data_IF_818889487639
#
_entry.id   IF_818889487639
#
_cell.length_a   1.000
_cell.length_b   1.000
_cell.length_c   1.000
_cell.angle_alpha   90.00
_cell.angle_beta   90.00
_cell.angle_gamma   90.00
#
_symmetry.space_group_name_H-M   'P 1'
#
loop_
_entity.id
_entity.type
_entity.pdbx_description
1 polymer ?
#
# COMPACT_ATOMS: atom_id res chain seq x y z
N UNK A 1 38.14 40.75 -90.96
CA UNK A 1 36.29 40.26 -91.14
C UNK A 1 36.37 39.69 -89.67
N UNK A 2 35.54 40.03 -88.80
CA UNK A 2 35.28 39.83 -87.44
C UNK A 2 34.49 38.70 -88.03
N UNK A 3 34.37 37.25 -87.50
CA UNK A 3 33.81 36.19 -87.53
C UNK A 3 32.26 36.20 -86.13
N UNK A 4 31.10 36.35 -86.60
CA UNK A 4 30.29 36.02 -85.87
C UNK A 4 29.92 34.71 -85.71
N UNK A 5 30.13 34.12 -84.41
CA UNK A 5 29.62 32.69 -84.26
C UNK A 5 28.38 33.01 -83.41
N UNK A 6 27.26 32.15 -83.56
CA UNK A 6 26.70 31.59 -82.68
C UNK A 6 26.54 30.53 -82.37
N UNK A 7 26.11 30.31 -80.81
CA UNK A 7 25.91 28.60 -80.64
C UNK A 7 24.36 28.87 -79.84
N UNK A 8 24.01 27.13 -79.93
CA UNK A 8 22.44 27.01 -79.32
C UNK A 8 22.71 26.03 -78.47
N UNK A 9 22.43 26.29 -76.87
CA UNK A 9 22.58 25.60 -76.11
C UNK A 9 21.67 24.83 -75.75
N UNK A 10 21.19 23.35 -74.81
CA UNK A 10 20.05 22.35 -74.28
C UNK A 10 20.25 22.24 -73.46
N UNK A 11 19.80 23.19 -72.11
CA UNK A 11 19.70 22.44 -70.58
C UNK A 11 19.04 21.53 -70.90
N UNK A 12 19.62 20.27 -69.97
CA UNK A 12 18.86 19.01 -69.65
C UNK A 12 18.10 19.07 -68.06
N UNK A 13 16.60 18.75 -68.35
CA UNK A 13 15.60 18.63 -67.63
C UNK A 13 15.89 17.89 -66.21
N UNK A 14 15.35 18.21 -65.51
CA UNK A 14 15.37 17.01 -64.39
C UNK A 14 13.94 16.78 -63.52
N UNK A 15 13.80 16.06 -62.00
CA UNK A 15 12.90 16.02 -61.42
C UNK A 15 13.12 15.81 -60.07
N UNK A 16 12.22 15.86 -59.14
CA UNK A 16 11.57 16.21 -58.06
C UNK A 16 10.45 15.04 -57.59
N UNK A 17 11.31 13.96 -56.80
CA UNK A 17 10.47 12.84 -55.99
C UNK A 17 10.36 13.23 -54.40
N UNK A 18 9.02 13.04 -54.23
CA UNK A 18 8.62 13.25 -53.32
C UNK A 18 8.08 11.73 -52.35
N UNK A 19 8.69 11.51 -51.01
CA UNK A 19 8.39 10.08 -50.68
C UNK A 19 7.75 10.52 -49.17
N UNK A 20 6.44 9.88 -48.79
CA UNK A 20 5.47 10.10 -47.26
C UNK A 20 6.08 8.83 -46.88
N UNK A 21 6.19 8.86 -45.56
CA UNK A 21 6.67 7.83 -44.71
C UNK A 21 6.01 8.39 -43.97
N UNK A 22 4.95 7.00 -43.43
CA UNK A 22 3.68 7.17 -42.14
C UNK A 22 4.22 6.60 -41.06
N UNK A 23 4.54 6.31 -40.02
CA UNK A 23 4.83 5.89 -38.79
C UNK A 23 3.70 5.75 -37.48
N UNK A 24 2.90 4.41 -37.07
CA UNK A 24 3.04 3.52 -38.34
C UNK A 24 2.39 3.68 -39.15
N UNK A 25 1.95 3.10 -40.26
CA UNK A 25 1.73 3.58 -41.59
C UNK A 25 0.32 2.88 -41.40
N UNK A 26 -0.49 3.66 -41.72
CA UNK A 26 -2.26 3.83 -41.88
C UNK A 26 -3.26 4.09 -43.36
N UNK A 27 -2.26 4.84 -44.13
CA UNK A 27 -3.07 5.29 -45.57
C UNK A 27 -3.62 6.37 -44.96
N UNK A 28 -3.38 7.46 -44.25
CA UNK A 28 -3.57 8.50 -43.91
C UNK A 28 -2.99 9.14 -45.18
N UNK A 29 -4.04 10.45 -45.59
CA UNK A 29 -3.92 11.14 -46.50
C UNK A 29 -2.97 12.48 -45.84
N UNK A 30 -1.86 12.93 -46.49
CA UNK A 30 -1.01 13.90 -46.31
C UNK A 30 -1.01 14.69 -47.32
N UNK A 31 -0.84 16.16 -47.23
CA UNK A 31 -1.28 16.98 -48.29
C UNK A 31 0.24 17.97 -48.91
N UNK A 32 0.48 17.77 -50.07
CA UNK A 32 1.57 18.47 -50.55
C UNK A 32 1.34 19.72 -51.67
N UNK A 33 2.47 20.58 -51.46
CA UNK A 33 2.23 21.86 -52.59
C UNK A 33 3.48 21.55 -52.82
N UNK A 34 4.19 22.29 -54.27
CA UNK A 34 5.26 22.35 -55.30
C UNK A 34 5.16 23.16 -55.58
N UNK A 35 5.77 24.24 -55.90
CA UNK A 35 5.93 25.76 -56.42
C UNK A 35 7.72 25.62 -57.23
N UNK A 36 7.37 26.50 -57.89
CA UNK A 36 8.77 26.76 -58.35
C UNK A 36 9.15 27.76 -59.78
N UNK A 37 10.50 27.45 -60.11
CA UNK A 37 11.10 28.21 -61.24
C UNK A 37 9.76 28.00 -62.77
N UNK A 38 9.88 29.69 -63.22
CA UNK A 38 8.86 29.75 -64.30
C UNK A 38 7.17 29.54 -63.79
N UNK A 39 7.15 29.92 -62.42
CA UNK A 39 5.68 29.77 -62.42
C UNK A 39 4.94 28.46 -62.26
N UNK A 40 6.17 27.46 -61.85
CA UNK A 40 5.13 25.97 -61.85
C UNK A 40 4.64 26.03 -60.62
N UNK A 41 3.61 25.40 -60.50
CA UNK A 41 3.09 24.83 -59.57
C UNK A 41 1.65 23.52 -59.17
N UNK A 42 1.79 22.70 -58.35
CA UNK A 42 1.23 21.56 -58.15
C UNK A 42 0.63 21.32 -56.50
N UNK A 43 -0.19 20.61 -56.81
CA UNK A 43 -0.64 20.32 -55.19
C UNK A 43 -0.99 18.50 -55.37
N UNK A 44 -1.00 18.02 -54.50
CA UNK A 44 -1.28 16.51 -54.59
C UNK A 44 -1.06 15.91 -53.32
N UNK A 45 -1.85 14.85 -52.59
CA UNK A 45 -1.61 13.92 -51.31
C UNK A 45 -1.23 12.58 -51.63
N UNK A 46 -0.33 11.78 -50.76
CA UNK A 46 0.35 10.97 -50.70
C UNK A 46 -0.41 9.93 -49.36
N UNK A 47 -0.26 8.96 -49.64
CA UNK A 47 -0.82 7.85 -48.44
C UNK A 47 0.32 6.68 -48.55
N UNK A 48 1.01 6.39 -47.05
CA UNK A 48 1.52 5.23 -47.17
C UNK A 48 0.90 4.46 -46.47
N UNK A 49 1.09 2.94 -46.40
CA UNK A 49 1.69 2.14 -47.66
C UNK A 49 1.13 2.11 -49.53
N UNK A 50 0.14 2.64 -49.63
CA UNK A 50 -0.71 2.27 -50.75
C UNK A 50 -0.50 3.46 -51.91
N UNK A 51 0.19 4.85 -51.66
CA UNK A 51 0.30 5.75 -52.56
C UNK A 51 1.64 6.90 -51.66
N UNK A 52 2.55 6.19 -51.92
CA UNK A 52 3.71 6.88 -50.92
C UNK A 52 4.63 7.60 -51.51
N UNK A 53 4.61 7.95 -53.07
CA UNK A 53 5.54 8.49 -53.60
C UNK A 53 4.47 9.08 -55.02
N UNK A 54 5.17 10.29 -55.26
CA UNK A 54 4.97 11.21 -56.55
C UNK A 54 5.97 11.82 -57.40
N UNK A 55 6.22 11.97 -58.16
CA UNK A 55 7.44 12.50 -58.63
C UNK A 55 6.76 13.68 -60.16
N UNK A 56 7.56 14.56 -59.83
CA UNK A 56 7.03 15.33 -61.03
C UNK A 56 8.87 15.52 -61.44
N UNK A 57 8.28 15.17 -63.06
CA UNK A 57 9.56 15.13 -64.44
C UNK A 57 9.33 16.52 -65.33
N UNK A 58 10.51 16.44 -65.60
CA UNK A 58 10.34 17.21 -67.10
C UNK A 58 10.59 18.85 -66.15
N UNK A 59 11.20 19.17 -65.12
CA UNK A 59 11.64 20.41 -64.51
C UNK A 59 12.27 21.08 -64.85
N UNK A 60 12.03 22.74 -65.36
CA UNK A 60 13.40 23.43 -65.79
C UNK A 60 14.28 23.48 -64.70
N UNK A 61 15.53 23.42 -64.70
CA UNK A 61 16.61 24.24 -63.51
C UNK A 61 16.03 24.97 -62.62
N UNK A 62 16.40 25.04 -61.71
CA UNK A 62 15.86 26.04 -60.54
C UNK A 62 15.40 25.92 -59.21
N UNK A 63 15.24 26.92 -58.67
CA UNK A 63 14.41 26.75 -57.14
C UNK A 63 13.19 26.41 -57.57
N UNK A 64 12.83 25.42 -56.63
CA UNK A 64 11.26 24.79 -55.79
C UNK A 64 11.47 24.73 -54.59
N UNK A 65 10.00 24.77 -54.30
CA UNK A 65 9.69 25.15 -52.68
C UNK A 65 8.75 24.07 -52.85
N UNK A 66 8.57 23.14 -51.87
CA UNK A 66 7.86 21.82 -51.77
C UNK A 66 7.63 22.19 -49.60
N UNK A 67 6.17 22.03 -50.18
CA UNK A 67 5.54 22.13 -48.62
C UNK A 67 4.97 20.96 -48.21
N UNK A 68 5.13 20.24 -47.12
CA UNK A 68 3.80 19.43 -46.76
C UNK A 68 3.01 20.24 -45.45
N UNK A 69 1.78 20.19 -45.82
CA UNK A 69 0.42 20.74 -44.88
C UNK A 69 0.42 19.79 -43.60
N UNK A 70 0.43 20.61 -42.56
CA UNK A 70 0.27 20.17 -40.89
C UNK A 70 -0.89 18.94 -41.15
N UNK A 71 -0.83 17.64 -40.74
CA UNK A 71 -1.97 16.39 -40.47
C UNK A 71 -2.49 16.37 -39.29
N UNK A 72 -3.69 16.28 -39.06
CA UNK A 72 -3.90 16.02 -37.62
C UNK A 72 -3.71 14.90 -37.32
N UNK A 73 -3.19 15.42 -35.48
CA UNK A 73 -2.64 13.57 -35.13
C UNK A 73 -1.66 13.33 -35.36
N UNK A 74 -0.64 13.95 -36.07
CA UNK A 74 0.37 13.72 -37.05
C UNK A 74 1.81 14.36 -36.70
N UNK A 75 2.96 14.49 -36.60
CA UNK A 75 3.95 15.21 -36.34
C UNK A 75 4.77 14.60 -37.20
N UNK A 76 5.41 16.17 -38.16
CA UNK A 76 6.35 15.61 -39.10
C UNK A 76 7.65 15.11 -38.38
N UNK A 77 8.61 14.77 -38.38
CA UNK A 77 9.47 14.52 -37.59
C UNK A 77 11.21 14.49 -37.98
N UNK A 78 11.38 14.34 -39.30
CA UNK A 78 12.02 14.18 -40.36
C UNK A 78 11.92 14.28 -42.03
N UNK A 79 12.60 15.01 -42.32
CA UNK A 79 12.95 15.38 -43.93
C UNK A 79 14.23 15.32 -44.74
N UNK A 80 14.67 14.25 -45.56
CA UNK A 80 15.64 13.71 -46.03
C UNK A 80 15.89 14.05 -47.34
N UNK A 81 16.45 14.95 -47.98
CA UNK A 81 16.62 14.75 -49.48
C UNK A 81 18.24 13.72 -49.95
N UNK A 82 18.33 13.91 -51.01
CA UNK A 82 19.53 12.65 -51.72
C UNK A 82 18.95 13.69 -53.18
N UNK A 83 20.23 13.93 -53.81
CA UNK A 83 21.12 14.68 -55.37
C UNK A 83 21.22 13.01 -55.78
N UNK A 84 20.70 12.68 -56.64
CA UNK A 84 21.60 11.56 -57.95
C UNK A 84 22.57 11.93 -58.48
N UNK A 85 23.23 13.14 -58.74
CA UNK A 85 24.43 14.03 -59.11
C UNK A 85 25.33 14.59 -58.07
N UNK A 86 24.63 14.63 -57.02
CA UNK A 86 25.37 15.39 -56.35
C UNK A 86 25.06 17.04 -56.59
N UNK A 87 24.79 17.70 -57.41
CA UNK A 87 25.11 18.79 -58.46
C UNK A 87 23.70 19.50 -57.52
N UNK A 88 22.44 19.64 -57.40
CA UNK A 88 21.75 20.05 -56.77
C UNK A 88 21.65 20.47 -55.04
N UNK A 89 21.36 21.36 -54.85
CA UNK A 89 20.99 21.90 -53.44
C UNK A 89 19.96 21.63 -52.56
N UNK A 90 19.82 21.35 -51.22
CA UNK A 90 18.56 21.65 -50.64
C UNK A 90 18.58 22.22 -49.10
N UNK A 91 17.67 22.88 -48.81
CA UNK A 91 17.29 23.03 -47.43
C UNK A 91 16.01 22.80 -46.89
N UNK A 92 15.78 22.66 -45.47
CA UNK A 92 14.68 22.23 -45.48
C UNK A 92 14.49 22.58 -43.82
N UNK A 93 13.28 22.34 -43.26
CA UNK A 93 12.35 22.56 -42.18
C UNK A 93 11.30 21.58 -41.75
N UNK A 94 11.48 20.50 -41.02
CA UNK A 94 10.45 19.83 -40.32
C UNK A 94 9.54 20.69 -39.88
N UNK A 95 9.77 21.99 -38.85
CA UNK A 95 8.91 22.41 -38.20
C UNK A 95 8.59 22.89 -39.22
N UNK A 96 8.64 23.58 -40.18
CA UNK A 96 7.68 24.27 -41.13
C UNK A 96 6.93 23.76 -42.23
N UNK A 97 7.29 22.32 -42.44
CA UNK A 97 7.39 21.17 -43.63
C UNK A 97 7.74 21.87 -44.85
N UNK A 98 8.54 22.64 -44.94
CA UNK A 98 9.37 23.33 -46.69
C UNK A 98 11.13 22.71 -46.35
N UNK A 99 10.65 22.42 -47.92
CA UNK A 99 11.83 22.04 -48.91
C UNK A 99 12.01 23.05 -49.83
N UNK A 100 13.17 23.69 -49.42
CA UNK A 100 13.89 24.64 -50.64
C UNK A 100 15.01 23.43 -51.54
N UNK A 101 14.59 23.65 -52.51
CA UNK A 101 15.46 22.40 -53.76
C UNK A 101 15.62 23.55 -54.61
N UNK A 102 17.64 23.44 -55.02
CA UNK A 102 18.04 24.27 -56.20
C UNK A 102 18.19 23.25 -57.15
N UNK A 103 17.59 22.81 -58.18
CA UNK A 103 17.35 21.98 -59.09
C UNK A 103 18.76 22.36 -59.74
N UNK A 104 19.39 21.15 -60.09
CA UNK A 104 20.95 21.18 -60.84
C UNK A 104 20.24 20.19 -62.52
N UNK A 105 20.85 21.47 -63.92
CA UNK A 105 20.81 20.73 -65.09
C UNK A 105 20.86 19.23 -64.97
N UNK A 106 19.66 18.38 -65.55
CA UNK A 106 19.94 16.86 -65.18
C UNK A 106 19.94 15.95 -64.45
N UNK A 107 19.78 16.48 -63.18
CA UNK A 107 19.70 16.05 -62.01
C UNK A 107 18.15 15.49 -61.85
N UNK A 108 18.72 14.68 -60.33
CA UNK A 108 16.94 14.07 -60.13
C UNK A 108 17.21 14.14 -58.60
N UNK A 109 16.46 14.62 -57.94
CA UNK A 109 16.07 15.38 -56.31
C UNK A 109 15.52 14.33 -56.03
N UNK A 110 15.06 13.31 -54.75
CA UNK A 110 14.39 12.24 -53.74
C UNK A 110 14.16 13.25 -52.62
N UNK A 111 13.19 13.58 -52.25
CA UNK A 111 13.07 13.90 -50.19
C UNK A 111 11.93 13.37 -49.71
N UNK A 112 12.11 12.53 -48.59
CA UNK A 112 11.46 11.91 -47.61
C UNK A 112 11.13 12.57 -46.44
N UNK A 113 9.67 12.74 -46.77
CA UNK A 113 8.84 12.87 -45.38
C UNK A 113 8.31 12.01 -44.63
N UNK A 114 8.91 11.52 -43.07
CA UNK A 114 8.50 10.92 -42.38
C UNK A 114 7.56 12.03 -41.01
N UNK A 115 6.04 11.43 -41.01
CA UNK A 115 5.54 11.98 -39.57
C UNK A 115 5.39 10.53 -39.19
N UNK A 116 5.03 10.64 -38.29
CA UNK A 116 5.25 10.05 -36.53
C UNK A 116 3.48 10.27 -36.14
N UNK A 117 2.42 9.26 -35.63
CA UNK A 117 0.98 9.41 -35.35
C UNK A 117 1.56 9.73 -33.89
N UNK A 118 0.56 10.50 -33.64
CA UNK A 118 0.54 11.12 -31.86
C UNK A 118 -0.02 9.96 -31.34
N UNK A 119 0.31 9.33 -30.14
CA UNK A 119 0.09 8.41 -29.27
C UNK A 119 -1.06 8.70 -28.11
N UNK A 120 -1.75 8.16 -27.58
CA UNK A 120 -2.14 8.46 -26.28
C UNK A 120 -2.18 7.35 -25.30
N UNK A 121 -1.87 8.49 -24.05
CA UNK A 121 -1.13 8.22 -22.34
C UNK A 121 -2.63 8.22 -21.76
N UNK A 122 -3.90 7.43 -21.02
CA UNK A 122 -4.10 7.60 -19.68
C UNK A 122 -3.51 7.46 -18.51
N UNK A 123 -3.63 7.97 -17.03
CA UNK A 123 -3.52 7.74 -16.42
C UNK A 123 -5.01 7.84 -15.36
N UNK A 124 -5.17 6.83 -14.69
CA UNK A 124 -6.43 6.19 -13.85
C UNK A 124 -5.51 6.45 -12.58
N UNK A 125 -6.86 6.79 -11.91
CA UNK A 125 -6.38 6.12 -10.15
C UNK A 125 -7.78 5.95 -9.42
N UNK A 126 -7.22 4.66 -8.82
CA UNK A 126 -7.96 3.45 -8.09
C UNK A 126 -7.28 3.65 -6.53
N UNK A 127 -8.39 3.98 -5.80
CA UNK A 127 -8.26 4.10 -4.26
C UNK A 127 -8.74 2.49 -3.72
N UNK A 128 -8.52 1.87 -2.27
CA UNK A 128 -8.95 1.13 -2.03
C UNK A 128 -9.09 1.09 -0.39
N UNK A 129 -9.78 1.34 0.70
CA UNK A 129 -11.46 1.53 0.01
C UNK A 129 -11.75 3.23 -1.36
N UNK A 130 -12.53 3.17 -1.72
CA UNK A 130 -13.11 4.47 -2.42
C UNK A 130 -13.22 5.60 -1.60
N UNK A 131 -12.29 6.57 -1.77
CA UNK A 131 -12.20 7.63 -1.20
C UNK A 131 -11.91 8.83 -2.24
N UNK A 132 -12.12 10.20 -1.42
CA UNK A 132 -12.31 11.41 -1.69
C UNK A 132 -10.95 11.71 -2.03
N UNK A 133 -10.12 11.87 -1.73
CA UNK A 133 -8.55 12.05 -1.21
C UNK A 133 -8.25 12.27 -2.78
N UNK A 134 -7.74 13.40 -3.13
CA UNK A 134 -6.68 13.71 -4.23
C UNK A 134 -5.67 13.17 -4.14
N UNK A 135 -4.98 12.53 -4.70
CA UNK A 135 -3.48 12.06 -5.21
C UNK A 135 -3.15 12.95 -6.24
N UNK A 136 -1.22 13.05 -5.52
CA UNK A 136 -0.31 14.22 -6.81
C UNK A 136 0.03 13.12 -7.59
N UNK A 137 0.12 13.51 -8.87
CA UNK A 137 0.83 13.19 -10.25
C UNK A 137 1.78 14.24 -10.77
N UNK A 138 2.85 13.57 -11.47
CA UNK A 138 3.76 14.11 -12.17
C UNK A 138 3.72 13.64 -13.44
N UNK A 139 3.86 14.01 -14.60
CA UNK A 139 4.44 13.93 -16.05
C UNK A 139 5.64 14.42 -16.13
N UNK A 140 6.84 13.40 -16.88
CA UNK A 140 8.16 14.25 -17.18
C UNK A 140 8.22 13.48 -18.48
N UNK A 141 9.43 14.02 -19.51
CA UNK A 141 9.68 13.80 -20.65
C UNK A 141 9.58 15.14 -21.28
N UNK A 142 9.51 14.45 -22.44
CA UNK A 142 9.46 15.20 -23.66
C UNK A 142 7.89 16.66 -23.47
N UNK A 143 6.67 16.30 -22.77
CA UNK A 143 5.91 17.07 -21.87
C UNK A 143 6.34 16.77 -20.49
N UNK A 144 5.90 18.00 -19.86
CA UNK A 144 6.14 18.08 -18.20
C UNK A 144 4.05 18.33 -17.39
N UNK A 145 3.86 17.93 -16.82
CA UNK A 145 2.42 18.37 -16.14
C UNK A 145 2.76 17.92 -14.48
N UNK A 146 1.83 18.60 -13.67
CA UNK A 146 1.54 18.32 -12.62
C UNK A 146 0.14 18.32 -12.80
N UNK A 147 -0.42 17.07 -12.03
CA UNK A 147 -2.04 17.04 -11.88
C UNK A 147 -2.32 16.27 -10.56
N UNK A 148 -3.92 16.17 -10.13
CA UNK A 148 -4.53 15.76 -9.31
C UNK A 148 -5.77 14.87 -9.66
N UNK A 149 -5.86 13.59 -9.48
CA UNK A 149 -6.75 12.76 -9.46
C UNK A 149 -7.19 11.91 -7.79
N UNK A 150 -8.21 11.52 -7.97
CA UNK A 150 -8.84 10.85 -7.08
C UNK A 150 -9.59 9.57 -7.75
N UNK A 151 -10.65 9.04 -6.52
CA UNK A 151 -11.44 8.14 -7.43
C UNK A 151 -12.70 8.43 -7.78
N UNK A 152 -13.13 7.92 -8.78
CA UNK A 152 -14.36 8.15 -9.88
C UNK A 152 -15.72 8.65 -8.35
N UNK A 153 -15.54 7.61 -7.56
CA UNK A 153 -16.74 7.61 -6.27
C UNK A 153 -16.07 7.27 -5.22
N UNK A 154 -16.25 7.93 -3.62
CA UNK A 154 -16.62 8.91 -3.65
C UNK A 154 -16.60 10.63 -4.12
N UNK A 155 -17.21 11.19 -5.09
CA UNK A 155 -17.03 12.32 -5.55
C UNK A 155 -17.66 13.66 -5.09
N UNK A 156 -16.63 14.11 -4.01
CA UNK A 156 -16.65 15.27 -3.45
C UNK A 156 -17.23 16.66 -3.92
N UNK A 157 -17.32 17.03 -5.41
CA UNK A 157 -17.42 17.99 -6.06
C UNK A 157 -16.58 19.53 -6.21
N UNK A 158 -15.15 18.76 -5.74
CA UNK A 158 -13.85 19.59 -5.73
C UNK A 158 -13.34 19.77 -7.72
N UNK A 159 -14.14 18.86 -8.69
CA UNK A 159 -13.60 19.26 -9.58
C UNK A 159 -12.26 18.34 -9.92
N UNK A 160 -11.82 17.65 -9.35
CA UNK A 160 -10.92 16.60 -9.82
C UNK A 160 -11.52 15.39 -10.64
N UNK A 161 -10.47 14.46 -11.16
CA UNK A 161 -11.10 13.75 -12.02
C UNK A 161 -10.44 12.52 -11.65
N UNK A 162 -11.26 10.97 -11.64
CA UNK A 162 -10.10 9.89 -11.58
C UNK A 162 -9.14 8.99 -12.77
N UNK A 163 -9.68 10.28 -13.98
CA UNK A 163 -8.18 9.75 -14.56
C UNK A 163 -7.62 11.30 -15.54
N UNK A 164 -6.63 11.06 -16.29
CA UNK A 164 -6.31 12.31 -17.11
C UNK A 164 -5.64 11.74 -18.84
N UNK A 165 -5.60 12.46 -19.47
CA UNK A 165 -5.34 11.72 -20.72
C UNK A 165 -4.39 12.30 -21.37
N UNK A 166 -3.19 12.51 -22.16
CA UNK A 166 -2.47 12.96 -23.37
C UNK A 166 -2.66 12.45 -24.42
N UNK A 167 -2.44 13.29 -25.21
CA UNK A 167 -2.01 13.18 -26.65
C UNK A 167 -0.41 14.20 -26.88
N UNK A 168 0.40 12.50 -27.35
CA UNK A 168 1.74 12.56 -26.93
C UNK A 168 2.25 12.57 -28.27
N UNK A 169 4.02 12.69 -28.41
CA UNK A 169 4.52 12.53 -29.88
C UNK A 169 5.47 11.32 -29.19
N UNK A 170 5.82 10.30 -30.06
CA UNK A 170 6.91 9.06 -29.32
C UNK A 170 7.66 10.12 -28.24
N UNK A 171 8.25 9.11 -27.65
CA UNK A 171 9.01 9.85 -26.88
C UNK A 171 9.29 8.73 -25.58
N UNK A 172 10.22 9.35 -24.41
CA UNK A 172 10.33 8.56 -23.61
C UNK A 172 9.76 9.92 -22.22
N UNK A 173 8.72 8.84 -21.48
CA UNK A 173 7.75 9.89 -20.10
C UNK A 173 7.79 8.96 -18.86
N UNK A 174 7.86 9.87 -17.93
CA UNK A 174 7.84 9.00 -16.55
C UNK A 174 6.68 9.74 -15.83
N UNK A 175 5.85 8.70 -15.43
CA UNK A 175 4.79 9.21 -14.48
C UNK A 175 4.85 8.84 -13.15
N UNK A 176 5.18 9.61 -12.22
CA UNK A 176 5.01 9.48 -10.79
C UNK A 176 3.87 9.39 -9.59
N UNK A 177 3.41 9.01 -8.82
CA UNK A 177 2.60 9.65 -7.74
C UNK A 177 3.17 9.88 -6.35
N UNK A 178 2.79 10.81 -5.71
CA UNK A 178 3.24 11.09 -4.46
C UNK A 178 2.18 10.64 -3.70
N UNK A 179 2.56 9.39 -3.22
CA UNK A 179 1.75 8.27 -2.06
C UNK A 179 1.37 9.30 -1.02
N UNK A 180 -0.25 9.62 -0.49
CA UNK A 180 -0.09 10.38 0.80
C UNK A 180 0.03 9.61 1.88
N UNK A 181 -0.05 9.93 3.17
CA UNK A 181 0.36 9.23 4.34
C UNK A 181 -0.92 8.51 4.90
N UNK A 182 -0.54 7.50 5.42
CA UNK A 182 -2.22 6.41 5.43
C UNK A 182 -2.32 5.47 4.58
N UNK A 183 -1.46 5.58 3.23
CA UNK A 183 -1.62 4.91 1.80
C UNK A 183 -0.31 4.11 1.18
N UNK A 184 -0.90 2.82 1.16
CA UNK A 184 0.22 2.28 0.28
C UNK A 184 -0.18 1.89 -0.93
N UNK A 185 1.12 2.18 -1.71
CA UNK A 185 0.97 1.76 -3.74
C UNK A 185 1.62 0.63 -3.95
N UNK A 186 0.98 -0.43 -4.98
CA UNK A 186 1.45 -1.51 -6.01
C UNK A 186 1.42 -0.83 -7.01
N UNK A 187 2.98 -1.61 -7.81
CA UNK A 187 2.93 -1.35 -8.88
C UNK A 187 1.65 -1.10 -9.51
N UNK A 188 1.96 -0.11 -11.04
CA UNK A 188 0.72 0.27 -11.54
C UNK A 188 0.33 -0.72 -12.43
N UNK A 189 -0.86 -0.98 -12.83
CA UNK A 189 -1.43 -1.59 -13.82
C UNK A 189 -1.28 -0.83 -15.08
N UNK A 190 -0.86 -1.45 -16.48
CA UNK A 190 -0.84 -0.95 -17.55
C UNK A 190 -1.20 -1.78 -18.87
N UNK A 191 -1.90 -1.34 -19.78
CA UNK A 191 -1.82 -1.59 -21.01
C UNK A 191 -1.27 -1.22 -22.30
N UNK A 192 -0.64 -1.74 -22.89
CA UNK A 192 -0.22 -1.02 -23.80
C UNK A 192 0.00 -1.87 -25.43
N UNK A 193 0.06 -1.70 -26.71
CA UNK A 193 -0.19 -2.33 -27.51
C UNK A 193 0.98 -2.69 -28.19
N UNK A 194 2.12 -1.38 -28.15
CA UNK A 194 3.74 -1.07 -29.29
C UNK A 194 4.58 -0.52 -28.18
N UNK A 195 4.29 0.14 -27.09
CA UNK A 195 5.56 0.76 -26.00
C UNK A 195 5.57 -0.27 -24.99
N UNK A 196 7.37 0.23 -24.57
CA UNK A 196 7.14 -0.30 -23.56
C UNK A 196 7.85 0.18 -22.39
N UNK A 197 6.90 -0.24 -21.38
CA UNK A 197 6.53 -0.06 -20.02
C UNK A 197 7.34 -0.56 -18.69
N UNK A 198 8.27 0.04 -18.00
CA UNK A 198 8.98 -0.20 -16.76
C UNK A 198 8.22 0.77 -15.94
N UNK A 199 8.06 -0.21 -14.46
CA UNK A 199 7.73 0.26 -13.26
C UNK A 199 8.34 -0.17 -12.19
N UNK A 200 8.34 0.60 -11.22
CA UNK A 200 8.12 0.48 -9.37
C UNK A 200 6.35 0.39 -8.78
N UNK A 201 6.51 0.62 -7.52
CA UNK A 201 5.49 0.75 -7.03
C UNK A 201 5.26 2.30 -7.33
N UNK A 202 5.43 3.05 -7.35
CA UNK A 202 4.64 4.44 -7.46
C UNK A 202 5.30 5.27 -8.94
N UNK A 203 5.71 4.40 -9.59
CA UNK A 203 6.65 5.37 -11.10
C UNK A 203 6.15 4.39 -11.86
N UNK A 204 6.01 4.44 -13.52
CA UNK A 204 5.57 4.49 -14.59
C UNK A 204 6.64 4.68 -15.66
N UNK A 205 7.80 4.32 -16.29
CA UNK A 205 8.65 4.40 -17.63
C UNK A 205 7.87 4.28 -18.41
N UNK A 206 7.92 4.95 -19.09
CA UNK A 206 7.03 4.68 -20.75
C UNK A 206 8.10 4.78 -21.95
N UNK A 207 8.50 4.10 -22.38
CA UNK A 207 9.28 4.44 -24.07
C UNK A 207 7.80 3.99 -25.10
N UNK A 208 7.62 5.36 -25.11
CA UNK A 208 6.03 5.51 -26.21
C UNK A 208 6.12 5.31 -27.75
N UNK A 209 5.74 4.49 -27.52
CA UNK A 209 5.28 3.73 -29.43
C UNK A 209 4.59 5.07 -30.22
N UNK A 210 5.08 5.45 -31.38
CA UNK A 210 3.94 6.30 -32.28
C UNK A 210 2.74 5.22 -32.46
N UNK A 211 1.90 6.14 -32.26
CA UNK A 211 0.36 5.38 -32.44
C UNK A 211 -0.18 5.03 -31.55
N UNK A 212 0.45 4.79 -30.57
CA UNK A 212 0.10 3.46 -29.42
C UNK A 212 -1.06 4.48 -28.02
N UNK A 213 -1.55 3.65 -27.73
CA UNK A 213 -2.90 3.56 -26.76
C UNK A 213 -2.30 3.32 -25.48
N UNK A 214 -1.52 4.24 -24.48
CA UNK A 214 -1.43 3.65 -23.04
C UNK A 214 -2.03 3.79 -22.22
N UNK A 215 -2.76 2.34 -21.29
CA UNK A 215 -3.42 3.02 -19.97
C UNK A 215 -2.71 2.45 -18.72
N UNK A 216 -2.57 3.49 -17.92
CA UNK A 216 -1.64 3.10 -16.62
C UNK A 216 -3.07 3.39 -15.04
N UNK A 217 -3.38 2.28 -14.54
CA UNK A 217 -3.73 2.71 -13.22
C UNK A 217 -3.10 2.02 -12.20
N UNK A 218 -3.07 3.50 -11.21
CA UNK A 218 -2.47 3.50 -10.08
C UNK A 218 -3.17 3.09 -9.08
N UNK A 219 -2.95 1.65 -8.43
CA UNK A 219 -4.00 1.75 -6.96
C UNK A 219 -3.43 1.84 -5.98
N UNK A 220 -4.12 2.17 -5.03
CA UNK A 220 -3.25 2.62 -3.56
C UNK A 220 -5.18 2.21 -2.96
N UNK A 221 -3.93 1.69 -1.46
CA UNK A 221 -4.60 0.62 -0.51
C UNK A 221 -4.71 2.14 0.81
N UNK A 222 -5.52 2.18 1.31
CA UNK A 222 -6.02 2.75 2.79
C UNK A 222 -5.00 2.15 3.82
N UNK A 223 -4.10 2.62 4.43
CA UNK A 223 -3.57 1.76 5.84
C UNK A 223 -4.65 1.11 7.22
N UNK A 224 -4.58 0.17 7.52
CA UNK A 224 -5.23 -0.25 8.67
C UNK A 224 -5.06 0.26 10.04
N UNK A 225 -5.92 -0.05 11.11
CA UNK A 225 -5.31 -0.10 12.60
C UNK A 225 -5.44 -1.10 13.24
N UNK A 226 -5.06 -2.00 14.31
CA UNK A 226 -5.49 -2.50 15.09
C UNK A 226 -5.36 -1.75 17.06
N UNK A 227 -6.65 -1.34 17.28
CA UNK A 227 -6.32 -1.14 18.88
C UNK A 227 -6.49 -3.02 19.41
N UNK A 228 -5.47 -2.59 20.35
CA UNK A 228 -5.76 -4.17 21.26
C UNK A 228 -6.37 -3.30 22.79
N UNK A 229 -7.40 -3.95 23.59
CA UNK A 229 -8.28 -4.23 24.61
C UNK A 229 -7.71 -4.98 25.15
N UNK A 230 -7.87 -4.54 26.94
CA UNK A 230 -7.62 -5.43 27.98
C UNK A 230 -8.79 -5.63 28.93
N UNK A 231 -9.18 -6.19 29.14
CA UNK A 231 -10.75 -6.71 30.08
C UNK A 231 -9.46 -7.60 31.05
N UNK A 232 -9.35 -6.95 32.49
CA UNK A 232 -9.33 -8.31 33.61
C UNK A 232 -10.15 -8.08 34.67
N UNK A 233 -10.52 -9.53 35.14
CA UNK A 233 -11.64 -9.87 36.13
C UNK A 233 -10.94 -10.52 37.52
N UNK A 234 -10.68 -9.41 38.50
CA UNK A 234 -11.07 -8.29 38.92
C UNK A 234 -10.21 -7.31 38.06
N UNK A 235 -10.52 -5.91 37.81
CA UNK A 235 -9.90 -4.72 37.07
C UNK A 235 -9.29 -4.38 38.26
N UNK A 236 -7.63 -4.55 38.61
CA UNK A 236 -6.98 -4.73 39.64
C UNK A 236 -5.59 -3.99 39.07
N UNK A 237 -5.50 -3.31 38.08
CA UNK A 237 -4.30 -2.41 37.16
C UNK A 237 -2.56 -3.92 37.31
N UNK A 238 -3.39 -5.04 36.62
CA UNK A 238 -2.15 -5.98 36.95
C UNK A 238 -1.77 -6.07 35.25
N UNK A 239 -0.23 -5.57 35.21
CA UNK A 239 0.18 -5.65 33.72
C UNK A 239 0.35 -6.92 33.02
N UNK A 240 -0.40 -6.74 31.78
CA UNK A 240 -0.09 -7.62 30.82
C UNK A 240 0.68 -7.08 29.72
N UNK A 241 1.39 -7.98 29.19
CA UNK A 241 2.54 -7.59 28.03
C UNK A 241 1.72 -7.97 26.66
N UNK A 242 1.64 -6.95 25.53
CA UNK A 242 1.28 -7.69 24.27
C UNK A 242 2.19 -7.06 22.99
N UNK A 243 1.99 -7.95 21.85
CA UNK A 243 2.73 -7.74 20.77
C UNK A 243 1.78 -7.71 19.39
N UNK A 244 2.14 -7.01 18.60
CA UNK A 244 1.77 -6.73 17.34
C UNK A 244 2.44 -7.18 16.55
N UNK A 245 2.27 -8.23 15.66
CA UNK A 245 4.03 -8.79 14.98
C UNK A 245 3.42 -9.14 13.17
N UNK A 246 4.19 -8.43 12.62
CA UNK A 246 4.09 -9.21 11.03
C UNK A 246 5.45 -9.47 10.68
N UNK A 247 5.46 -10.61 10.19
CA UNK A 247 6.39 -12.10 9.79
C UNK A 247 7.13 -11.59 8.20
N UNK A 248 8.14 -11.18 8.18
CA UNK A 248 9.17 -11.52 8.96
C UNK A 248 9.93 -10.56 9.77
N UNK A 249 9.10 -8.95 9.73
CA UNK A 249 9.52 -7.98 10.92
C UNK A 249 9.61 -7.95 12.13
N UNK A 250 9.71 -6.68 12.67
CA UNK A 250 10.09 -6.97 14.33
C UNK A 250 8.53 -6.37 14.65
N UNK A 251 8.18 -7.36 16.12
CA UNK A 251 7.18 -6.83 16.96
C UNK A 251 7.28 -5.67 17.33
N UNK A 252 6.15 -4.65 17.55
CA UNK A 252 5.32 -3.65 18.27
C UNK A 252 5.19 -4.29 19.58
N UNK A 253 5.78 -4.05 20.31
CA UNK A 253 5.46 -4.35 22.07
C UNK A 253 5.22 -3.41 23.12
N UNK A 254 4.36 -3.60 23.88
CA UNK A 254 3.54 -2.58 24.90
C UNK A 254 2.81 -3.75 26.06
N UNK A 255 2.52 -2.78 27.05
CA UNK A 255 2.04 -2.76 28.15
C UNK A 255 0.93 -2.42 28.44
N UNK A 256 -0.46 -3.40 29.08
CA UNK A 256 -1.55 -2.55 29.43
C UNK A 256 -1.67 -2.70 30.68
N UNK A 257 -2.93 -2.17 31.46
CA UNK A 257 -3.27 -1.92 32.54
C UNK A 257 -5.00 -2.02 32.68
N UNK A 258 -5.61 -2.52 32.99
CA UNK A 258 -7.45 -2.57 33.46
C UNK A 258 -7.39 -1.85 35.08
N UNK A 259 -8.04 -1.08 35.05
CA UNK A 259 -8.32 0.11 34.03
C UNK A 259 -7.73 1.33 33.82
N UNK A 260 -6.89 1.70 33.92
CA UNK A 260 -5.82 2.82 34.00
C UNK A 260 -5.40 3.36 32.90
N UNK A 261 -4.76 1.89 32.12
CA UNK A 261 -4.35 1.99 30.28
C UNK A 261 -5.10 0.90 29.65
N UNK A 262 -6.22 0.76 29.70
CA UNK A 262 -6.67 -0.33 28.93
C UNK A 262 -7.00 -0.97 27.69
N UNK A 263 -6.33 0.35 27.09
CA UNK A 263 -5.99 0.10 25.38
C UNK A 263 -4.24 0.88 24.71
N UNK A 264 -4.22 0.13 23.83
CA UNK A 264 -3.18 0.75 22.75
C UNK A 264 -3.41 0.26 21.30
N UNK A 265 -3.12 1.41 20.12
CA UNK A 265 -3.70 1.58 18.77
C UNK A 265 -2.47 1.61 18.43
N UNK A 266 -2.11 0.44 17.16
CA UNK A 266 -1.07 0.25 16.06
C UNK A 266 -1.30 0.89 15.00
N UNK A 267 -0.61 1.77 14.59
CA UNK A 267 -1.68 2.61 13.34
C UNK A 267 -0.61 2.03 11.79
N UNK A 268 -0.55 2.59 10.86
CA UNK A 268 -0.16 2.57 9.84
C UNK A 268 0.28 0.87 9.39
N UNK A 269 -1.01 0.01 9.05
CA UNK A 269 -0.82 -1.48 8.82
C UNK A 269 -0.70 -1.03 7.60
N UNK A 270 -0.27 -1.79 6.60
CA UNK A 270 -0.28 -1.94 5.57
C UNK A 270 -1.68 -3.17 5.22
N UNK A 271 -2.64 -3.11 4.50
CA UNK A 271 -3.93 -3.71 4.45
C UNK A 271 -3.03 -5.09 3.25
N UNK A 272 -4.20 -6.38 3.30
CA UNK A 272 -4.40 -7.44 2.41
C UNK A 272 -2.84 -8.25 2.78
N UNK A 273 -2.43 -8.48 4.29
CA UNK A 273 -1.90 -8.92 4.71
C UNK A 273 -2.22 -9.52 6.26
N UNK A 274 -1.61 -10.76 6.72
CA UNK A 274 -1.89 -11.05 8.00
C UNK A 274 -0.73 -10.67 9.22
N UNK A 275 -1.64 -10.29 10.54
CA UNK A 275 -0.72 -9.50 11.61
C UNK A 275 -0.95 -10.62 12.79
N UNK A 276 -0.62 -10.98 13.93
CA UNK A 276 -0.32 -11.89 15.33
C UNK A 276 -0.49 -10.88 15.77
N UNK A 277 -1.87 -10.96 16.74
CA UNK A 277 -2.22 -9.56 17.66
C UNK A 277 -1.75 -10.74 19.48
N UNK A 278 -0.67 -10.70 19.88
CA UNK A 278 -1.17 -12.03 21.15
C UNK A 278 -0.77 -11.45 22.34
N UNK A 279 -1.20 -11.99 23.81
CA UNK A 279 -0.65 -11.59 25.02
C UNK A 279 -0.01 -12.46 25.63
N UNK A 280 0.85 -12.08 26.50
CA UNK A 280 1.79 -12.84 27.24
C UNK A 280 0.53 -12.69 29.10
N UNK A 281 0.24 -13.76 29.13
CA UNK A 281 -0.55 -14.00 30.07
C UNK A 281 0.48 -14.73 31.50
N UNK A 282 0.12 -13.32 32.43
CA UNK A 282 0.84 -13.29 33.88
C UNK A 282 0.77 -14.30 35.15
N UNK A 283 1.64 -14.71 35.68
CA UNK A 283 1.37 -16.02 35.99
C UNK A 283 -0.15 -15.40 36.96
N UNK A 284 -1.14 -16.60 37.35
CA UNK A 284 -2.28 -16.33 38.08
C UNK A 284 -3.01 -16.26 37.69
N UNK A 285 -3.18 -15.62 36.24
CA UNK A 285 -4.43 -15.31 35.25
C UNK A 285 -4.14 -16.40 33.88
N UNK A 286 -5.45 -16.49 33.20
CA UNK A 286 -6.24 -17.03 32.35
C UNK A 286 -6.58 -16.49 31.51
N UNK A 287 -6.54 -16.38 30.13
CA UNK A 287 -6.67 -15.85 29.15
C UNK A 287 -7.86 -16.75 28.93
N UNK A 288 -9.52 -16.43 29.39
CA UNK A 288 -11.06 -16.64 28.89
C UNK A 288 -11.52 -16.56 27.72
N UNK A 289 -10.91 -15.26 26.98
CA UNK A 289 -11.52 -14.92 25.52
C UNK A 289 -10.83 -14.12 24.72
N UNK A 290 -10.73 -13.83 23.55
CA UNK A 290 -10.22 -13.30 22.66
C UNK A 290 -10.97 -13.12 21.45
N UNK A 291 -11.61 -11.63 21.38
CA UNK A 291 -12.80 -11.35 20.21
C UNK A 291 -12.13 -10.25 19.29
N UNK A 292 -11.91 -10.60 17.85
CA UNK A 292 -11.61 -9.41 17.49
C UNK A 292 -12.65 -8.75 16.76
N UNK A 293 -13.00 -7.29 16.56
CA UNK A 293 -14.06 -7.01 15.33
C UNK A 293 -13.82 -5.33 14.55
N UNK A 294 -14.15 -5.55 13.95
CA UNK A 294 -13.62 -4.60 12.58
C UNK A 294 -15.19 -3.50 12.39
N UNK A 295 -14.73 -2.50 12.32
CA UNK A 295 -15.88 -1.42 11.85
C UNK A 295 -16.16 -1.09 10.80
N UNK A 296 -15.68 -2.37 9.76
CA UNK A 296 -16.27 -2.37 8.18
C UNK A 296 -16.97 -3.48 8.66
N UNK A 297 -17.25 -4.28 8.99
CA UNK A 297 -18.07 -5.44 9.32
C UNK A 297 -17.41 -6.70 8.53
N UNK A 298 -15.95 -6.35 7.92
CA UNK A 298 -15.89 -7.87 7.09
C UNK A 298 -14.20 -8.52 7.17
N UNK A 299 -14.08 -8.55 9.11
CA UNK A 299 -13.10 -8.97 9.24
C UNK A 299 -12.87 -10.42 9.07
N UNK A 300 -11.58 -10.92 8.49
CA UNK A 300 -11.13 -12.18 8.25
C UNK A 300 -10.24 -12.15 9.31
N UNK A 301 -10.46 -13.13 10.47
CA UNK A 301 -9.46 -13.70 11.79
C UNK A 301 -9.42 -14.90 12.57
N UNK A 302 -8.49 -15.48 13.27
CA UNK A 302 -7.99 -16.83 13.70
C UNK A 302 -7.93 -16.68 15.33
N UNK A 303 -8.28 -17.85 15.53
CA UNK A 303 -7.85 -17.00 17.74
C UNK A 303 -7.04 -18.48 17.91
N UNK A 304 -6.07 -18.62 18.64
CA UNK A 304 -5.28 -19.65 19.40
C UNK A 304 -5.45 -18.97 20.53
N UNK A 305 -6.21 -19.31 21.45
CA UNK A 305 -6.37 -19.08 22.72
C UNK A 305 -5.07 -19.45 23.46
N UNK A 306 -4.67 -20.50 22.95
CA UNK A 306 -4.17 -21.68 23.47
C UNK A 306 -2.50 -21.29 23.73
N UNK A 307 -2.16 -20.61 22.50
CA UNK A 307 -0.90 -19.64 22.12
C UNK A 307 -0.97 -18.41 22.60
N UNK A 308 -2.55 -17.82 23.12
CA UNK A 308 -2.73 -16.40 23.65
C UNK A 308 -2.36 -15.48 22.42
N UNK A 309 -2.88 -15.38 21.18
CA UNK A 309 -2.78 -15.12 20.06
C UNK A 309 -4.18 -14.78 19.06
N UNK A 310 -4.41 -13.75 18.29
CA UNK A 310 -5.32 -13.71 17.02
C UNK A 310 -4.16 -13.99 15.95
N UNK A 311 -4.45 -14.21 14.62
CA UNK A 311 -4.23 -13.95 13.24
C UNK A 311 -5.55 -12.99 12.88
N UNK A 312 -5.07 -11.72 12.17
CA UNK A 312 -5.88 -10.57 11.75
C UNK A 312 -5.17 -10.83 10.72
N UNK A 313 -6.55 -11.07 9.21
CA UNK A 313 -6.14 -10.22 7.70
C UNK A 313 -6.89 -9.10 7.95
N UNK A 314 -5.72 -7.73 7.96
CA UNK A 314 -6.70 -6.35 7.35
C UNK A 314 -7.04 -6.12 5.92
N UNK A 315 -7.66 -6.03 6.00
CA UNK A 315 -8.68 -5.12 4.93
C UNK A 315 -8.09 -4.13 4.40
N UNK A 316 -8.12 -3.24 3.43
CA UNK A 316 -8.31 -1.86 3.07
C UNK A 316 -9.00 -0.44 4.27
N UNK A 317 -8.19 -0.05 4.73
CA UNK A 317 -9.02 0.80 5.48
C UNK A 317 -9.42 0.65 6.59
N UNK A 318 -9.23 -0.70 7.30
CA UNK A 318 -9.58 -1.92 8.17
C UNK A 318 -9.31 -0.98 9.95
N UNK A 319 -9.91 -0.42 10.49
CA UNK A 319 -10.25 -0.51 11.87
C UNK A 319 -10.46 -2.11 12.90
N UNK A 320 -9.63 -2.32 13.51
CA UNK A 320 -9.93 -3.59 14.50
C UNK A 320 -9.60 -3.36 15.40
N UNK A 321 -10.38 -4.07 16.49
CA UNK A 321 -10.90 -3.45 17.65
C UNK A 321 -10.40 -5.43 18.20
N UNK A 322 -9.40 -6.14 19.32
CA UNK A 322 -9.25 -7.45 19.49
C UNK A 322 -9.29 -7.11 21.05
N UNK A 323 -10.22 -7.90 21.77
CA UNK A 323 -10.49 -7.45 23.10
C UNK A 323 -10.12 -8.85 23.79
N UNK A 324 -8.97 -8.58 24.84
CA UNK A 324 -8.25 -10.06 25.78
C UNK A 324 -8.92 -9.99 26.85
N UNK A 325 -9.63 -10.80 27.35
CA UNK A 325 -10.48 -11.32 28.79
C UNK A 325 -9.89 -12.19 29.06
N UNK A 326 -9.21 -12.03 30.60
CA UNK A 326 -8.60 -12.35 31.51
C UNK A 326 -9.36 -12.32 32.83
N UNK A 327 -8.90 -13.47 33.56
CA UNK A 327 -9.67 -14.22 35.18
C UNK A 327 -8.70 -14.22 35.55
N UNK A 328 -8.99 -13.53 37.27
CA UNK A 328 -7.65 -13.38 38.14
C UNK A 328 -7.88 -15.82 38.61
N UNK A 329 -7.00 -16.11 38.67
CA UNK A 329 -7.08 -17.23 39.05
C UNK A 329 -6.46 -17.22 40.84
N UNK A 330 -5.88 -16.61 41.06
CA UNK A 330 -5.55 -16.21 42.96
C UNK A 330 -6.38 -15.84 43.70
N UNK A 331 -6.45 -15.98 44.99
CA UNK A 331 -7.04 -15.45 46.21
C UNK A 331 -6.00 -15.30 47.27
N UNK A 332 -7.15 -14.71 48.67
CA UNK A 332 -5.69 -15.16 49.68
C UNK A 332 -6.80 -15.63 50.94
N UNK A 333 -5.30 -16.16 51.57
CA UNK A 333 -6.09 -16.50 52.85
C UNK A 333 -5.39 -16.41 54.59
N UNK A 334 -6.79 -16.10 55.29
CA UNK A 334 -5.98 -15.49 56.13
C UNK A 334 -6.61 -16.30 57.43
N UNK A 335 -5.35 -16.60 58.66
CA UNK A 335 -5.49 -17.68 59.70
C UNK A 335 -5.36 -16.87 60.54
N UNK A 336 -6.60 -16.78 61.70
CA UNK A 336 -6.24 -15.81 62.91
C UNK A 336 -6.65 -16.81 64.37
N UNK A 337 -5.39 -16.79 65.02
CA UNK A 337 -5.69 -17.31 65.96
C UNK A 337 -6.61 -16.17 67.17
N UNK A 338 -7.55 -17.17 67.72
CA UNK A 338 -8.06 -16.38 69.39
C UNK A 338 -8.34 -17.72 70.26
N UNK A 339 -8.15 -17.20 71.32
CA UNK A 339 -8.01 -17.90 73.00
C UNK A 339 -9.55 -17.44 73.70
N UNK A 340 -9.73 -18.63 74.89
CA UNK A 340 -10.36 -17.79 75.87
C UNK A 340 -10.46 -18.01 77.22
N UNK A 341 -9.78 -17.53 78.08
CA UNK A 341 -9.79 -16.17 78.05
C UNK A 341 -8.69 -16.02 77.03
N UNK A 342 -8.48 -14.14 76.85
CA UNK A 342 -7.81 -13.87 75.66
C UNK A 342 -6.41 -14.01 75.98
N UNK A 343 -5.45 -14.75 75.69
CA UNK A 343 -3.73 -14.66 76.05
C UNK A 343 -3.19 -15.66 75.03
N UNK A 344 -1.77 -15.99 75.77
CA UNK A 344 -0.68 -16.83 75.38
C UNK A 344 -0.53 -16.86 74.32
N UNK A 345 0.79 -17.18 73.73
CA UNK A 345 1.44 -17.03 72.01
C UNK A 345 2.38 -18.27 71.85
N UNK A 346 2.50 -18.07 70.67
CA UNK A 346 2.99 -19.47 69.88
C UNK A 346 2.32 -20.41 70.11
N UNK A 347 1.35 -20.34 69.48
CA UNK A 347 0.30 -21.03 68.94
C UNK A 347 0.91 -21.71 67.47
N UNK A 348 0.97 -22.95 66.69
CA UNK A 348 2.16 -23.77 65.95
C UNK A 348 1.00 -23.77 64.93
N UNK A 349 1.18 -23.65 63.41
CA UNK A 349 0.44 -23.65 62.50
C UNK A 349 1.21 -24.46 61.08
N UNK A 350 0.37 -24.89 60.36
CA UNK A 350 1.01 -25.59 59.39
C UNK A 350 0.15 -25.86 58.33
N UNK A 351 0.25 -24.81 57.10
CA UNK A 351 -0.15 -25.03 55.98
C UNK A 351 0.17 -25.84 54.62
N UNK A 352 -0.56 -26.64 54.10
CA UNK A 352 -0.38 -27.57 53.06
C UNK A 352 -0.86 -27.12 51.79
N UNK A 353 -0.17 -27.23 50.39
CA UNK A 353 -1.02 -26.70 49.67
C UNK A 353 -1.10 -28.38 48.39
N UNK A 354 -2.43 -28.03 47.62
CA UNK A 354 -2.30 -29.29 46.59
C UNK A 354 -1.16 -29.91 46.31
N UNK A 355 -0.30 -29.75 46.56
CA UNK A 355 1.30 -30.07 45.98
C UNK A 355 1.88 -30.64 47.48
N UNK A 356 1.93 -30.49 48.55
CA UNK A 356 1.81 -31.08 49.71
C UNK A 356 3.26 -30.03 50.30
N UNK A 357 3.49 -28.94 49.44
CA UNK A 357 4.51 -27.95 50.34
C UNK A 357 3.74 -27.13 51.28
N UNK A 358 4.93 -27.69 52.71
CA UNK A 358 4.01 -27.13 53.90
C UNK A 358 4.99 -26.00 54.23
N UNK A 359 4.18 -25.01 54.68
CA UNK A 359 4.64 -23.63 55.37
C UNK A 359 4.19 -23.88 57.05
N UNK A 360 5.22 -23.71 58.00
CA UNK A 360 4.57 -23.02 59.39
C UNK A 360 4.98 -21.76 59.77
N UNK A 361 4.11 -21.44 60.28
CA UNK A 361 4.29 -20.30 61.63
C UNK A 361 3.34 -20.28 62.73
N UNK A 362 3.69 -19.19 63.54
CA UNK A 362 3.01 -19.15 64.47
C UNK A 362 2.46 -18.28 65.02
N UNK A 363 1.44 -17.96 65.67
CA UNK A 363 0.36 -16.97 66.39
C UNK A 363 0.22 -16.43 67.46
N UNK A 364 0.39 -15.46 68.14
CA UNK A 364 -0.71 -15.23 69.23
C UNK A 364 -1.75 -15.37 69.72
N UNK A 365 -2.95 -14.49 70.50
CA UNK A 365 -3.43 -14.28 70.37
C UNK A 365 -3.88 -13.33 69.90
N UNK A 366 -5.33 -13.16 68.90
CA UNK A 366 -5.52 -11.96 67.91
C UNK A 366 -4.64 -11.90 66.88
N UNK A 367 -3.91 -12.82 66.53
CA UNK A 367 -2.79 -12.49 65.66
C UNK A 367 -2.82 -13.05 64.22
N UNK A 368 -2.59 -12.42 63.58
CA UNK A 368 -3.42 -13.05 61.71
C UNK A 368 -2.21 -13.10 61.26
N UNK A 369 -1.99 -14.76 59.82
CA UNK A 369 -1.14 -15.09 59.06
C UNK A 369 -1.99 -14.40 58.10
N UNK A 370 -1.47 -13.39 56.91
CA UNK A 370 -2.06 -13.53 55.62
C UNK A 370 -1.39 -14.09 54.70
N UNK A 371 -1.50 -15.09 54.01
CA UNK A 371 -1.10 -14.87 52.50
C UNK A 371 -1.46 -14.45 51.30
N UNK A 372 -1.45 -13.84 50.69
CA UNK A 372 -2.03 -13.06 49.48
C UNK A 372 -1.49 -13.64 48.28
N UNK A 373 -1.86 -13.30 47.19
CA UNK A 373 -1.87 -14.24 45.50
C UNK A 373 -1.36 -15.51 45.52
N UNK A 374 -2.29 -15.98 46.81
CA UNK A 374 -2.60 -17.72 46.54
C UNK A 374 -3.34 -18.42 45.45
N UNK A 375 -2.44 -18.88 44.46
CA UNK A 375 -3.13 -19.71 43.34
C UNK A 375 -4.76 -20.34 43.85
N UNK A 376 -6.01 -20.27 43.32
CA UNK A 376 -7.08 -21.17 43.84
C UNK A 376 -6.70 -22.94 43.62
N UNK A 377 -7.28 -23.34 44.69
CA UNK A 377 -7.14 -24.66 44.87
C UNK A 377 -7.41 -25.07 46.51
N UNK A 378 -7.18 -26.33 46.73
CA UNK A 378 -7.22 -26.72 47.88
C UNK A 378 -6.50 -26.60 48.86
N UNK A 379 -6.15 -26.10 50.08
CA UNK A 379 -5.30 -25.60 50.93
C UNK A 379 -5.47 -26.63 52.64
N UNK A 380 -4.47 -26.96 53.12
CA UNK A 380 -5.05 -27.73 54.18
C UNK A 380 -4.40 -27.00 55.93
N UNK A 381 -5.10 -25.88 56.47
CA UNK A 381 -4.51 -25.61 57.66
C UNK A 381 -4.53 -26.42 58.88
N UNK A 382 -3.81 -26.74 59.84
CA UNK A 382 -3.51 -27.82 61.05
C UNK A 382 -3.26 -26.78 61.65
N UNK A 383 -4.06 -26.47 63.29
CA UNK A 383 -3.45 -26.04 64.46
C UNK A 383 -2.70 -26.99 65.31
N UNK A 384 -1.18 -27.28 65.66
CA UNK A 384 -0.67 -27.87 66.33
C UNK A 384 -1.35 -28.19 67.73
N UNK A 385 -1.19 -29.19 68.43
CA UNK A 385 -1.59 -29.64 69.79
C UNK A 385 -0.60 -28.79 70.53
N UNK A 386 -1.34 -27.30 71.67
CA UNK A 386 -0.82 -26.86 72.41
C UNK A 386 -0.26 -27.93 73.60
N UNK A 387 0.46 -27.77 74.75
CA UNK A 387 0.65 -28.20 76.09
C UNK A 387 -0.42 -27.86 76.84
N UNK A 388 -1.72 -26.77 76.39
CA UNK A 388 -2.19 -26.50 77.41
C UNK A 388 -3.67 -26.19 76.88
N UNK A 389 -4.56 -26.25 77.25
CA UNK A 389 -5.86 -25.89 76.64
C UNK A 389 -6.40 -26.91 75.45
N UNK A 390 -7.80 -27.05 75.08
CA UNK A 390 -8.16 -27.82 73.40
C UNK A 390 -9.10 -26.81 72.81
N UNK A 391 -8.88 -27.07 71.40
CA UNK A 391 -9.54 -26.63 70.33
C UNK A 391 -10.86 -26.55 70.29
N UNK A 392 -11.63 -25.58 71.11
CA UNK A 392 -13.44 -25.41 71.37
C UNK A 392 -13.69 -24.99 70.47
N UNK A 393 -13.16 -24.24 68.92
CA UNK A 393 -14.10 -23.63 67.67
C UNK A 393 -12.74 -23.55 66.86
N UNK A 394 -13.77 -23.78 65.22
CA UNK A 394 -13.10 -23.57 64.16
C UNK A 394 -14.03 -23.15 62.94
N UNK A 395 -13.78 -21.89 62.26
CA UNK A 395 -14.62 -22.10 61.37
C UNK A 395 -13.98 -21.47 60.43
N UNK A 396 -14.22 -21.48 58.69
CA UNK A 396 -14.07 -20.36 57.93
C UNK A 396 -15.40 -19.63 57.71
N UNK A 397 -14.14 -18.72 56.92
CA UNK A 397 -15.42 -17.89 56.55
C UNK A 397 -15.07 -17.51 55.20
N UNK A 398 -16.10 -18.44 53.98
CA UNK A 398 -15.62 -18.19 52.57
C UNK A 398 -16.68 -17.67 51.65
N UNK A 399 -17.25 -16.56 52.54
CA UNK A 399 -18.63 -15.42 52.04
C UNK A 399 -19.77 -16.01 51.18
N UNK A 400 -19.41 -16.61 50.58
CA UNK A 400 -21.19 -17.30 49.65
C UNK A 400 -20.40 -17.94 48.30
N UNK A 401 -19.28 -18.48 48.57
CA UNK A 401 -18.11 -19.32 47.76
C UNK A 401 -19.25 -20.40 47.15
N UNK A 402 -18.89 -20.87 45.85
CA UNK A 402 -19.93 -22.28 45.51
C UNK A 402 -19.19 -23.36 45.67
N UNK A 403 -18.24 -23.41 46.49
CA UNK A 403 -17.28 -25.02 46.84
C UNK A 403 -17.18 -24.08 48.41
N UNK A 404 -17.82 -24.58 49.24
CA UNK A 404 -17.41 -24.02 50.71
C UNK A 404 -16.13 -24.68 51.36
N UNK A 405 -15.77 -24.43 51.93
CA UNK A 405 -14.29 -24.57 53.02
C UNK A 405 -14.84 -25.52 54.13
N UNK A 406 -14.13 -26.67 54.84
CA UNK A 406 -14.62 -27.16 55.47
C UNK A 406 -13.97 -27.55 57.12
N UNK A 407 -14.47 -27.74 58.11
CA UNK A 407 -13.52 -28.03 58.83
C UNK A 407 -14.07 -29.31 59.93
N UNK A 408 -12.46 -29.46 60.89
CA UNK A 408 -12.50 -30.74 61.26
C UNK A 408 -12.13 -30.57 63.22
N UNK A 409 -12.48 -29.89 63.74
CA UNK A 409 -12.16 -29.77 65.26
C UNK A 409 -11.08 -30.63 65.21
N UNK A 410 -11.62 -31.92 65.58
CA UNK A 410 -10.83 -32.70 66.39
C UNK A 410 -9.41 -33.26 65.68
N UNK A 411 -9.56 -33.21 64.25
CA UNK A 411 -8.30 -33.23 63.75
C UNK A 411 -7.33 -31.78 64.16
N UNK A 412 -8.13 -30.84 64.40
CA UNK A 412 -7.41 -29.10 64.07
C UNK A 412 -7.26 -28.91 63.08
N UNK A 413 -7.74 -28.97 61.61
CA UNK A 413 -7.64 -28.94 60.58
C UNK A 413 -8.79 -28.21 59.87
N UNK A 414 -8.31 -27.36 58.80
CA UNK A 414 -9.58 -26.33 58.24
C UNK A 414 -9.29 -27.05 56.37
N UNK A 415 -9.77 -27.48 55.90
CA UNK A 415 -9.59 -27.56 54.43
C UNK A 415 -9.89 -26.44 53.50
N UNK A 416 -9.49 -25.57 53.20
CA UNK A 416 -9.98 -24.11 52.74
C UNK A 416 -9.98 -24.80 50.86
N UNK A 417 -10.79 -24.16 50.80
CA UNK A 417 -10.85 -23.88 48.88
C UNK A 417 -11.11 -22.72 48.67
N UNK A 418 -9.74 -22.40 47.85
CA UNK A 418 -9.91 -20.72 47.58
C UNK A 418 -10.37 -20.85 45.98
N UNK A 419 -11.55 -20.11 45.84
CA UNK A 419 -12.00 -19.60 44.82
C UNK A 419 -11.16 -18.54 44.02
N UNK A 420 -11.09 -18.13 42.63
CA UNK A 420 -10.93 -17.26 41.94
C UNK A 420 -11.59 -15.82 42.81
N UNK A 421 -10.39 -14.38 43.25
CA UNK A 421 -10.99 -13.46 43.82
C UNK A 421 -11.22 -13.74 45.17
N UNK A 422 -10.84 -14.60 45.94
CA UNK A 422 -11.45 -15.24 47.37
C UNK A 422 -10.28 -14.71 48.22
N UNK A 423 -10.97 -14.30 49.43
CA UNK A 423 -10.58 -14.10 50.99
C UNK A 423 -11.17 -15.27 51.83
N UNK A 424 -10.26 -16.55 51.87
CA UNK A 424 -10.92 -17.03 53.41
C UNK A 424 -10.33 -17.05 54.64
#
# INVERSE_FOLDING_TARGET
GQGASCYFENTKRGSITIIKDALPADDTAFNFGINGNGGYSASFNLQDPTAPSHTESNLVPGLFNVNEAATAGWTLSNINCQSTLGASTYQYSADTGDVDVTLAPGDDVTCTFTNEKSSTLTIIKDAEPNDDLDFEFTLSGDASDSFMLDDANPDDGDGVSNSQSYTLPQGNYVVSETVPSGWVTEAPLCTSTASNIGKTSDTVFIDLASGDDVTCTFRNRKMGTITVVKDAIPADDTNFDFYVRRLPLVDETFTLQDPSAPSHTVADLAPKISYFVGEQVPAGWTLDDLVCTSALGSLTYTVDLAAGQARVRLQPGDDVTCTFKNQENKGAIVVEKRTVPAGGVNFGFAITDTVGVASSFALSDTEQYTLTNVPTGIYTVTEDAPSFGFLSGLRCDDGTSTTPSTVDIGARTAHIKLDPGETV
#
